data_IF_094855178771
#
_entry.id   IF_094855178771
#
_cell.length_a   1.000
_cell.length_b   1.000
_cell.length_c   1.000
_cell.angle_alpha   90.00
_cell.angle_beta   90.00
_cell.angle_gamma   90.00
#
_symmetry.space_group_name_H-M   'P 1'
#
loop_
_entity.id
_entity.type
_entity.pdbx_description
1 polymer ?
#
# COMPACT_ATOMS: atom_id res chain seq x y z
N UNK A 1 -3.51 5.82 -2.95
CA UNK A 1 -3.73 4.55 -3.93
C UNK A 1 -4.46 3.44 -3.41
N UNK A 2 -5.10 3.00 -3.57
CA UNK A 2 -5.91 1.32 -3.18
C UNK A 2 -5.72 0.25 -3.67
N UNK A 3 -5.58 -0.92 -2.76
CA UNK A 3 -5.32 -2.36 -3.28
C UNK A 3 -6.15 -3.31 -2.32
N UNK A 4 -6.96 -3.93 -2.64
CA UNK A 4 -7.80 -5.07 -2.38
C UNK A 4 -7.62 -6.41 -2.78
N UNK A 5 -7.33 -6.65 -3.99
CA UNK A 5 -6.95 -7.84 -4.35
C UNK A 5 -5.47 -8.00 -4.92
N UNK A 6 -5.45 -9.27 -4.14
CA UNK A 6 -3.89 -9.76 -4.39
C UNK A 6 -3.68 -9.51 -6.16
N UNK A 7 -3.79 -10.60 -7.23
CA UNK A 7 -3.92 -10.36 -8.16
C UNK A 7 -3.34 -8.91 -8.85
N UNK A 8 -3.69 -7.58 -8.17
CA UNK A 8 -3.75 -6.58 -8.71
C UNK A 8 -2.05 -5.68 -8.27
N UNK A 9 -1.63 -6.35 -7.51
CA UNK A 9 -0.91 -6.03 -6.60
C UNK A 9 0.63 -5.12 -7.10
N UNK A 10 1.04 -6.32 -8.28
CA UNK A 10 2.24 -5.61 -9.24
C UNK A 10 1.51 -4.93 -9.86
N UNK A 11 0.48 -4.27 -10.54
CA UNK A 11 -0.26 -3.48 -11.08
C UNK A 11 -0.14 -1.78 -10.03
N UNK A 12 -0.98 -2.08 -9.04
CA UNK A 12 -0.63 -1.11 -8.09
C UNK A 12 0.69 -0.67 -7.93
N UNK A 13 1.87 -1.46 -7.64
CA UNK A 13 2.99 -0.86 -7.19
C UNK A 13 4.09 -0.37 -8.56
N UNK A 14 3.86 -0.84 -9.74
CA UNK A 14 4.31 -0.42 -11.03
C UNK A 14 3.39 1.05 -11.37
N UNK A 15 2.02 1.11 -10.89
CA UNK A 15 1.31 2.42 -10.94
C UNK A 15 1.87 3.49 -10.02
N UNK A 16 2.49 2.84 -8.74
CA UNK A 16 2.68 3.87 -7.77
C UNK A 16 4.83 4.14 -8.21
N UNK A 17 5.44 3.48 -8.90
CA UNK A 17 6.74 3.78 -9.55
C UNK A 17 6.31 4.99 -10.50
N UNK A 18 5.54 4.75 -11.57
CA UNK A 18 4.93 6.06 -12.46
C UNK A 18 4.74 7.36 -11.92
N UNK A 19 3.94 6.82 -10.83
CA UNK A 19 3.66 8.04 -10.04
C UNK A 19 4.97 9.05 -9.66
N UNK A 20 5.50 8.02 -8.47
CA UNK A 20 7.10 8.77 -8.04
C UNK A 20 8.43 9.03 -9.39
N UNK A 21 8.36 8.32 -10.40
CA UNK A 21 9.31 9.00 -11.50
C UNK A 21 8.86 9.95 -11.80
N UNK A 22 7.67 9.86 -12.60
CA UNK A 22 7.00 11.24 -13.37
C UNK A 22 6.59 12.30 -12.87
N UNK A 23 6.55 12.57 -12.04
CA UNK A 23 5.92 13.37 -10.79
C UNK A 23 6.84 13.78 -9.76
N UNK A 24 7.30 15.24 -10.00
CA UNK A 24 8.13 15.57 -8.86
C UNK A 24 7.24 16.01 -7.72
N UNK A 25 8.17 15.45 -6.37
CA UNK A 25 7.48 16.04 -4.64
C UNK A 25 6.27 15.46 -5.15
N UNK A 26 6.06 14.51 -5.38
CA UNK A 26 4.50 13.53 -5.25
C UNK A 26 4.60 13.14 -3.85
N UNK A 27 3.83 12.92 -3.20
CA UNK A 27 3.09 12.03 -2.06
C UNK A 27 2.73 10.96 -2.27
N UNK A 28 2.60 9.94 -2.35
CA UNK A 28 1.88 8.33 -2.55
C UNK A 28 1.94 7.57 -1.28
N UNK A 29 1.11 7.46 -0.62
CA UNK A 29 0.14 6.91 -0.16
C UNK A 29 -0.67 5.43 -0.74
N UNK A 30 -0.06 3.87 -0.30
CA UNK A 30 -1.00 2.76 -0.68
C UNK A 30 -1.62 2.13 0.62
N UNK A 31 -2.78 2.64 0.53
CA UNK A 31 -3.83 1.80 1.44
C UNK A 31 -4.35 0.33 1.20
N UNK A 32 -3.76 -0.68 1.78
CA UNK A 32 -3.96 -1.85 1.42
C UNK A 32 -4.96 -2.51 2.32
N UNK A 33 -5.85 -3.51 1.53
CA UNK A 33 -7.14 -4.17 2.72
C UNK A 33 -7.25 -5.44 1.93
N UNK A 34 -8.32 -6.52 2.79
CA UNK A 34 -8.76 -7.51 2.22
C UNK A 34 -7.52 -8.55 1.60
N UNK A 35 -7.79 -8.71 0.55
CA UNK A 35 -6.42 -9.60 -0.39
C UNK A 35 -5.23 -9.57 -0.77
N UNK A 36 -5.56 -7.71 -0.98
CA UNK A 36 -4.54 -7.26 -1.81
C UNK A 36 -3.05 -7.23 -0.39
N UNK A 37 -2.98 -7.69 0.94
CA UNK A 37 -1.91 -7.94 1.73
C UNK A 37 -1.48 -9.18 1.75
N UNK A 38 -2.38 -9.63 0.81
CA UNK A 38 -0.95 -11.09 -0.07
C UNK A 38 0.22 -11.19 -0.86
N UNK A 39 -0.64 -9.64 -1.73
CA UNK A 39 0.50 -8.97 -3.04
C UNK A 39 1.71 -8.32 -1.98
N UNK A 40 1.85 -8.20 -1.08
CA UNK A 40 3.26 -7.59 -0.01
C UNK A 40 3.61 -8.32 1.17
N UNK A 41 3.59 -9.74 0.83
CA UNK A 41 4.42 -10.51 1.75
C UNK A 41 6.08 -10.29 1.38
N UNK A 42 6.74 -9.84 2.64
CA UNK A 42 8.09 -10.38 2.70
C UNK A 42 8.40 -11.79 2.12
N UNK A 43 9.62 -11.65 0.98
CA UNK A 43 10.47 -12.39 0.38
C UNK A 43 9.40 -13.06 -0.67
N UNK A 44 8.03 -12.18 -1.25
CA UNK A 44 7.40 -12.28 -2.31
C UNK A 44 7.77 -11.46 -3.60
N UNK A 45 7.40 -12.21 -4.55
CA UNK A 45 7.61 -11.38 -5.82
C UNK A 45 7.96 -9.85 -6.22
N UNK A 46 7.08 -9.19 -5.28
CA UNK A 46 7.10 -7.47 -5.03
C UNK A 46 8.36 -7.06 -4.29
N UNK A 47 9.11 -7.94 -3.78
CA UNK A 47 10.03 -7.37 -2.32
C UNK A 47 10.59 -6.55 -2.77
N UNK A 48 11.50 -6.22 -3.89
CA UNK A 48 12.56 -5.41 -4.63
C UNK A 48 11.93 -4.23 -4.41
N UNK A 49 10.40 -4.07 -5.71
CA UNK A 49 9.69 -3.41 -5.98
C UNK A 49 9.34 -2.36 -4.62
N UNK A 50 8.81 -3.04 -3.90
CA UNK A 50 8.43 -2.26 -2.56
C UNK A 50 9.31 -1.43 -2.37
N UNK A 51 10.73 -1.92 -2.34
CA UNK A 51 11.39 -2.11 -1.29
C UNK A 51 11.94 -0.08 -1.97
N UNK A 52 12.17 -0.42 -3.53
CA UNK A 52 12.77 0.88 -4.33
C UNK A 52 11.53 1.83 -4.05
N UNK A 53 10.10 1.38 -3.83
CA UNK A 53 8.79 2.92 -3.24
C UNK A 53 9.53 3.33 -1.83
N UNK A 54 9.48 2.58 -1.33
CA UNK A 54 9.86 3.18 -0.17
C UNK A 54 10.64 3.48 0.07
N UNK A 55 12.07 3.58 -0.62
CA UNK A 55 13.05 4.20 -0.63
C UNK A 55 12.74 5.67 -1.51
N UNK A 56 11.84 5.89 -1.91
CA UNK A 56 10.99 6.81 -2.53
C UNK A 56 9.78 7.50 -1.77
N UNK A 57 9.99 7.32 -0.27
CA UNK A 57 8.65 7.83 0.12
C UNK A 57 7.82 7.44 0.21
N UNK A 58 7.02 6.24 -0.58
CA UNK A 58 5.92 5.83 -0.96
C UNK A 58 5.84 4.96 0.78
N UNK A 59 4.27 5.51 1.21
CA UNK A 59 4.19 4.97 2.49
C UNK A 59 2.92 3.63 2.10
N UNK A 60 3.28 2.42 2.68
CA UNK A 60 2.34 1.85 2.50
C UNK A 60 1.70 1.28 4.15
N UNK A 61 0.22 1.32 3.73
CA UNK A 61 -0.95 1.25 4.98
C UNK A 61 -1.09 0.59 4.87
N UNK A 62 -1.83 -0.36 5.94
CA UNK A 62 -2.17 -2.15 5.90
C UNK A 62 -3.22 -2.01 7.25
N UNK A 63 -4.10 -2.30 6.98
CA UNK A 63 -5.52 -2.34 7.68
C UNK A 63 -4.77 -3.55 8.77
N UNK A 64 -5.72 -2.95 9.93
CA UNK A 64 -5.23 -4.13 11.63
C UNK A 64 -6.39 -5.36 10.98
N UNK A 65 -7.20 -4.48 11.10
CA UNK A 65 -8.57 -5.74 10.65
C UNK A 65 -8.30 -7.13 9.68
N UNK A 66 -7.65 -6.60 8.67
CA UNK A 66 -7.41 -7.68 7.78
C UNK A 66 -6.05 -8.46 8.03
N UNK A 67 -5.17 -7.76 8.72
CA UNK A 67 -4.07 -8.71 9.67
C UNK A 67 -4.46 -9.82 10.52
N UNK A 68 -5.20 -9.13 11.85
CA UNK A 68 -5.99 -10.22 12.12
C UNK A 68 -7.30 -11.27 12.35
N UNK A 69 -7.87 -10.76 10.94
CA UNK A 69 -8.46 -11.99 10.06
C UNK A 69 -7.58 -12.90 9.61
N UNK A 70 -6.65 -12.61 9.15
CA UNK A 70 -5.56 -13.76 8.29
C UNK A 70 -4.61 -14.09 9.29
N UNK A 71 -4.79 -13.76 10.53
CA UNK A 71 -3.43 -14.63 11.48
C UNK A 71 -2.20 -14.15 10.97
N UNK A 72 -2.27 -12.56 10.36
CA UNK A 72 -0.71 -11.95 9.65
C UNK A 72 -0.73 -10.75 10.95
N UNK A 73 1.03 -10.71 10.94
CA UNK A 73 1.02 -9.36 12.12
C UNK A 73 2.23 -8.35 10.76
N UNK A 74 3.01 -7.50 11.41
CA UNK A 74 3.59 -6.73 10.78
C UNK A 74 4.88 -7.19 10.08
N UNK A 75 5.62 -8.13 10.93
CA UNK A 75 6.88 -9.04 10.76
C UNK A 75 6.58 -9.86 9.31
N UNK A 76 5.23 -10.18 8.80
CA UNK A 76 5.19 -10.51 7.26
C UNK A 76 4.91 -9.87 5.91
N UNK A 77 5.34 -8.48 6.52
CA UNK A 77 5.61 -7.58 5.28
C UNK A 77 6.78 -7.20 5.37
N UNK A 78 7.53 -6.45 4.74
CA UNK A 78 8.88 -5.38 4.78
C UNK A 78 8.39 -4.49 5.61
N UNK A 79 9.41 -4.30 6.44
CA UNK A 79 9.54 -3.53 7.58
C UNK A 79 9.38 -1.61 7.72
N UNK A 80 8.67 -1.41 6.34
CA UNK A 80 8.39 -0.27 5.97
C UNK A 80 6.38 0.23 6.03
N UNK A 81 5.39 -0.61 6.25
CA UNK A 81 4.22 -0.71 6.63
C UNK A 81 3.88 -0.09 7.62
N UNK A 82 2.90 0.71 7.58
CA UNK A 82 1.84 1.17 8.95
C UNK A 82 0.74 0.49 9.50
N UNK A 83 0.19 0.32 10.65
CA UNK A 83 -0.88 -0.13 10.66
C UNK A 83 -2.21 0.48 11.35
N UNK A 84 -3.46 0.73 10.48
CA UNK A 84 -4.37 1.82 10.31
C UNK A 84 -5.24 0.96 11.17
N UNK A 85 -6.40 1.56 11.90
CA UNK A 85 -7.37 1.62 12.41
C UNK A 85 -8.71 0.91 11.59
N UNK A 86 -8.87 1.85 9.99
CA UNK A 86 -9.67 1.90 9.51
C UNK A 86 -9.46 1.91 8.01
N UNK A 87 -9.56 1.07 6.79
CA UNK A 87 -8.80 1.63 5.56
C UNK A 87 -9.72 2.63 5.20
N UNK A 88 -11.04 2.59 5.22
CA UNK A 88 -12.16 3.40 4.62
C UNK A 88 -12.46 4.76 5.15
N UNK A 89 -11.92 4.64 6.31
CA UNK A 89 -11.54 6.47 6.65
C UNK A 89 -10.39 6.84 6.40
N UNK A 90 -9.65 6.37 6.53
CA UNK A 90 -8.09 6.46 5.40
C UNK A 90 -8.67 7.14 4.38
N UNK A 91 -9.10 6.59 3.66
CA UNK A 91 -9.28 7.17 2.16
C UNK A 91 -10.17 8.11 2.20
N UNK A 92 -11.33 8.27 2.91
CA UNK A 92 -12.20 9.32 3.49
C UNK A 92 -11.26 10.73 3.55
N UNK A 93 -10.63 10.64 5.12
CA UNK A 93 -9.97 11.74 5.47
C UNK A 93 -9.05 12.36 4.40
N UNK A 94 -7.87 11.12 3.95
CA UNK A 94 -7.10 11.64 2.91
C UNK A 94 -7.99 12.54 1.43
N UNK A 95 -8.31 11.84 1.06
CA UNK A 95 -9.35 12.67 -0.14
C UNK A 95 -10.25 14.24 0.27
N UNK A 96 -10.60 14.16 1.77
CA UNK A 96 -11.35 15.54 2.46
C UNK A 96 -9.80 16.55 2.63
N UNK A 97 -8.73 16.02 2.81
CA UNK A 97 -7.72 16.89 3.01
C UNK A 97 -6.52 16.92 1.58
N UNK A 98 -7.79 16.71 0.30
CA UNK A 98 -7.00 17.03 -1.16
C UNK A 98 -6.27 16.25 -2.00
N UNK A 99 -6.12 14.66 -1.44
CA UNK A 99 -5.84 13.66 -2.14
C UNK A 99 -6.38 13.05 -3.42
N UNK A 100 -5.76 13.00 -4.17
CA UNK A 100 -6.39 11.86 -5.03
C UNK A 100 -6.08 10.19 -5.02
N UNK A 101 -7.79 10.14 -5.34
CA UNK A 101 -7.83 8.75 -5.28
C UNK A 101 -7.65 8.05 -6.47
N UNK A 102 -7.01 6.88 -6.54
CA UNK A 102 -6.38 5.50 -7.05
C UNK A 102 -6.46 4.27 -6.76
N UNK A 103 -7.63 3.63 -7.45
CA UNK A 103 -8.38 2.35 -7.10
C UNK A 103 -7.30 1.61 -8.31
N UNK A 104 -6.42 0.69 -7.96
CA UNK A 104 -5.88 -0.57 -8.44
C UNK A 104 -6.58 -1.90 -8.07
#
# INVERSE_FOLDING_TARGET
MHLDEHEKAGLALRSAKNLVTDLEGVEVEMVVHADGVEGLRAGGPNTDLMGLLAGHGVRFVVYEDTLRSRSLSEKDFPGYGEVVGSAIVELIVKQAGGWYYIRS
#
